data_IF_738164007572
#
_entry.id   IF_738164007572
#
_cell.length_a   1.000
_cell.length_b   1.000
_cell.length_c   1.000
_cell.angle_alpha   90.00
_cell.angle_beta   90.00
_cell.angle_gamma   90.00
#
_symmetry.space_group_name_H-M   'P 1'
#
loop_
_entity.id
_entity.type
_entity.pdbx_description
1 polymer ?
#
# COMPACT_ATOMS: atom_id res chain seq x y z
N UNK A 1 -3.87 -8.63 -2.64
CA UNK A 1 -3.43 -9.40 -1.11
C UNK A 1 -4.79 -9.30 -0.22
N UNK A 2 -5.05 -8.45 0.71
CA UNK A 2 -6.50 -8.40 1.47
C UNK A 2 -7.15 -9.80 1.14
N UNK A 3 -7.81 -9.38 -0.08
CA UNK A 3 -8.86 -10.80 -0.54
C UNK A 3 -8.66 -12.23 -0.27
N UNK A 4 -7.12 -12.65 -0.55
CA UNK A 4 -6.83 -14.33 -0.30
C UNK A 4 -6.75 -14.58 1.24
N UNK A 5 -5.87 -13.23 1.92
CA UNK A 5 -5.28 -13.51 3.56
C UNK A 5 -6.77 -13.53 4.17
N UNK A 6 -7.56 -12.69 3.46
CA UNK A 6 -9.38 -12.94 4.42
C UNK A 6 -9.60 -14.54 4.58
N UNK A 7 -9.58 -14.64 2.99
CA UNK A 7 -10.18 -16.29 2.63
C UNK A 7 -9.46 -17.45 3.44
N UNK A 8 -8.07 -17.22 3.43
CA UNK A 8 -7.02 -18.58 4.12
C UNK A 8 -8.00 -18.43 5.73
N UNK A 9 -8.01 -17.14 6.48
CA UNK A 9 -8.09 -17.28 7.97
C UNK A 9 -9.80 -16.86 8.22
N UNK A 10 -10.87 -16.92 7.17
CA UNK A 10 -11.94 -16.98 7.47
C UNK A 10 -12.53 -18.11 8.44
N UNK A 11 -12.14 -18.83 8.46
CA UNK A 11 -12.65 -19.75 9.85
C UNK A 11 -12.07 -19.84 11.47
N UNK A 12 -11.51 -18.37 10.98
CA UNK A 12 -10.50 -18.47 12.31
C UNK A 12 -11.16 -17.14 13.21
N UNK A 13 -11.68 -17.09 13.92
CA UNK A 13 -12.52 -16.42 14.85
C UNK A 13 -11.58 -15.68 15.69
N UNK A 14 -10.26 -16.06 16.03
CA UNK A 14 -9.14 -15.20 16.73
C UNK A 14 -8.53 -14.48 15.96
N UNK A 15 -8.53 -14.38 14.32
CA UNK A 15 -7.89 -13.43 13.27
C UNK A 15 -8.70 -12.45 12.70
N UNK A 16 -8.29 -11.19 12.38
CA UNK A 16 -9.13 -10.14 12.03
C UNK A 16 -8.55 -9.93 10.92
N UNK A 17 -8.67 -9.58 9.95
CA UNK A 17 -8.32 -9.72 8.08
C UNK A 17 -8.64 -8.04 7.77
N UNK A 18 -8.17 -6.67 7.95
CA UNK A 18 -9.05 -5.63 7.70
C UNK A 18 -8.45 -4.82 7.40
N UNK A 19 -9.23 -3.81 6.71
CA UNK A 19 -8.45 -2.49 5.67
C UNK A 19 -8.80 -1.73 6.46
N UNK A 20 -9.66 -1.63 7.36
CA UNK A 20 -10.13 -0.31 8.38
C UNK A 20 -9.47 0.11 8.94
N UNK A 21 -8.89 1.46 9.61
CA UNK A 21 -8.08 2.24 10.18
C UNK A 21 -6.66 2.57 9.79
N UNK A 22 -6.31 3.19 10.50
CA UNK A 22 -4.44 3.33 9.80
C UNK A 22 -3.81 2.28 10.49
N UNK A 23 -2.26 1.83 10.39
CA UNK A 23 -1.35 0.84 10.74
C UNK A 23 -1.34 1.67 12.61
N UNK A 24 -0.84 2.86 12.37
CA UNK A 24 -0.83 3.61 13.61
C UNK A 24 -1.91 3.62 14.56
N UNK A 25 -3.24 3.40 14.08
CA UNK A 25 -4.53 3.46 15.26
C UNK A 25 -4.75 2.09 15.66
N UNK A 26 -3.96 0.63 15.42
CA UNK A 26 -4.53 -0.52 15.93
C UNK A 26 -2.59 -0.69 16.04
N UNK A 27 -1.78 -0.04 16.44
CA UNK A 27 -0.57 -0.29 16.83
C UNK A 27 -0.63 0.50 18.03
N UNK A 28 -1.36 1.67 18.37
CA UNK A 28 -1.60 2.37 19.55
C UNK A 28 -1.92 1.33 20.55
N UNK A 29 -2.94 0.40 20.36
CA UNK A 29 -3.83 -0.82 20.94
C UNK A 29 -3.35 -1.93 20.91
N UNK A 30 -2.37 -2.13 19.95
CA UNK A 30 -2.32 -3.46 20.30
C UNK A 30 -0.81 -3.96 20.66
N UNK A 31 -1.09 -5.43 21.39
CA UNK A 31 0.26 -5.68 22.24
C UNK A 31 1.40 -5.80 22.00
N UNK A 32 1.53 -6.05 20.18
CA UNK A 32 2.74 -6.31 20.06
C UNK A 32 2.50 -5.90 18.28
N UNK A 33 3.63 -5.58 17.20
CA UNK A 33 3.28 -5.29 15.97
C UNK A 33 4.38 -6.47 15.27
N UNK A 34 4.30 -7.39 14.56
CA UNK A 34 5.36 -8.10 13.72
C UNK A 34 5.16 -7.71 12.29
N UNK A 35 6.35 -7.76 11.80
CA UNK A 35 6.61 -6.95 10.58
C UNK A 35 7.70 -7.49 9.47
N UNK A 36 7.89 -7.32 8.15
CA UNK A 36 9.14 -7.90 7.75
C UNK A 36 9.80 -6.39 6.65
N UNK A 37 9.89 -5.67 7.65
CA UNK A 37 11.03 -4.80 6.93
C UNK A 37 10.62 -3.22 6.32
N UNK A 38 8.58 -3.42 6.36
CA UNK A 38 8.60 -2.05 6.02
C UNK A 38 8.02 -1.11 6.84
N UNK A 39 8.12 0.43 6.79
CA UNK A 39 7.74 1.66 7.13
C UNK A 39 7.06 1.50 8.42
N UNK A 40 5.82 0.41 8.46
CA UNK A 40 4.92 0.10 9.33
C UNK A 40 5.19 -0.14 10.75
N UNK A 41 6.61 -0.66 10.55
CA UNK A 41 7.49 -1.32 12.17
C UNK A 41 8.05 0.05 12.58
N UNK A 42 8.60 1.13 11.77
CA UNK A 42 8.56 2.43 12.80
C UNK A 42 7.30 3.16 12.82
N UNK A 43 6.62 3.00 12.38
CA UNK A 43 4.91 4.17 12.78
C UNK A 43 4.80 3.29 14.24
N UNK A 44 4.66 2.15 14.41
CA UNK A 44 4.52 0.98 15.38
C UNK A 44 5.24 1.56 16.69
N UNK A 45 6.70 1.58 16.03
CA UNK A 45 7.79 1.91 17.25
C UNK A 45 7.47 3.39 17.76
N UNK A 46 7.28 4.27 17.23
CA UNK A 46 6.62 5.56 17.31
C UNK A 46 5.25 5.58 18.19
N UNK A 47 4.85 4.52 18.11
CA UNK A 47 3.24 5.12 18.92
C UNK A 47 3.54 4.36 19.97
N UNK A 48 4.67 4.00 20.78
CA UNK A 48 4.61 3.24 21.62
C UNK A 48 4.07 1.62 21.84
N UNK A 49 3.83 0.89 20.91
CA UNK A 49 3.73 -0.40 20.58
C UNK A 49 4.97 -1.40 20.57
N UNK A 50 5.19 -2.59 21.26
CA UNK A 50 6.38 -3.47 21.04
C UNK A 50 6.46 -3.73 19.43
N UNK A 51 7.27 -3.78 19.11
CA UNK A 51 7.48 -4.16 17.19
C UNK A 51 8.64 -5.22 17.38
N UNK A 52 8.62 -5.91 16.40
CA UNK A 52 8.73 -7.40 15.94
C UNK A 52 9.68 -7.40 14.65
N UNK A 53 10.85 -7.34 13.92
CA UNK A 53 10.88 -7.71 12.97
C UNK A 53 11.26 -9.50 12.77
N UNK A 54 10.22 -9.95 12.03
CA UNK A 54 10.37 -11.31 12.38
C UNK A 54 10.72 -12.05 10.02
N UNK A 55 11.75 -12.23 10.28
CA UNK A 55 11.70 -13.35 8.85
C UNK A 55 12.83 -14.15 9.17
N UNK A 56 11.78 -15.24 8.41
CA UNK A 56 12.64 -16.81 9.04
C UNK A 56 13.73 -16.82 7.32
N UNK A 57 15.33 -16.89 7.78
CA UNK A 57 16.05 -16.83 7.26
C UNK A 57 16.19 -15.51 6.42
N UNK A 58 17.00 -15.19 7.80
CA UNK A 58 17.39 -13.67 7.69
C UNK A 58 18.76 -13.76 6.53
N UNK A 59 18.49 -13.00 5.28
CA UNK A 59 19.87 -12.73 4.06
C UNK A 59 20.72 -11.38 4.98
N UNK A 60 21.57 -11.37 5.22
CA UNK A 60 22.17 -10.13 5.70
C UNK A 60 22.77 -9.34 5.11
N UNK A 61 22.91 -10.05 3.35
CA UNK A 61 23.46 -9.24 2.30
C UNK A 61 22.45 -8.38 1.55
N UNK A 62 20.96 -8.51 1.66
CA UNK A 62 20.06 -7.62 1.29
C UNK A 62 19.61 -6.83 1.57
N UNK A 63 20.11 -5.68 3.07
CA UNK A 63 19.47 -4.75 3.91
C UNK A 63 18.83 -3.78 3.43
N UNK A 64 17.89 -3.92 2.23
CA UNK A 64 17.28 -2.76 1.73
C UNK A 64 16.24 -2.15 2.20
N UNK A 65 16.24 -1.96 3.89
CA UNK A 65 15.31 -1.17 4.84
C UNK A 65 15.92 -1.50 6.41
N UNK A 66 17.55 -0.74 6.21
CA UNK A 66 18.32 -0.59 7.41
C UNK A 66 17.13 -0.20 8.72
N UNK A 67 16.75 1.04 7.94
CA UNK A 67 15.60 1.79 9.70
C UNK A 67 15.35 0.91 9.84
N UNK A 68 14.03 0.43 8.98
CA UNK A 68 12.75 -0.39 9.44
C UNK A 68 13.13 -1.74 10.50
N UNK A 69 14.59 -2.40 9.39
CA UNK A 69 14.79 -3.78 10.80
C UNK A 69 15.85 -3.50 12.35
N UNK A 70 15.83 -2.40 11.62
CA UNK A 70 16.24 -1.69 13.84
C UNK A 70 15.87 -1.30 14.92
N UNK A 71 14.57 -1.26 14.76
CA UNK A 71 13.31 -0.91 15.16
C UNK A 71 13.05 -1.82 15.93
N UNK A 72 12.50 -2.24 17.21
CA UNK A 72 12.57 -3.14 18.27
C UNK A 72 12.80 -4.11 18.42
N UNK A 73 12.91 -5.45 18.21
CA UNK A 73 13.49 -6.66 18.32
C UNK A 73 13.29 -7.26 16.69
N UNK A 74 14.62 -8.08 16.51
CA UNK A 74 14.84 -9.28 15.53
C UNK A 74 14.49 -10.78 16.11
N UNK A 75 13.57 -11.49 15.22
CA UNK A 75 13.79 -12.70 15.22
C UNK A 75 13.71 -13.50 13.86
N UNK A 76 14.40 -14.43 13.98
CA UNK A 76 14.77 -14.81 13.16
C UNK A 76 14.46 -16.60 12.80
N UNK A 77 14.05 -16.86 13.50
CA UNK A 77 13.10 -18.23 13.74
C UNK A 77 12.18 -18.15 14.99
N UNK A 78 10.79 -18.97 14.22
CA UNK A 78 9.50 -19.28 15.18
C UNK A 78 9.59 -19.47 16.93
N UNK A 79 10.41 -19.87 17.29
CA UNK A 79 10.72 -20.06 18.51
C UNK A 79 11.42 -18.69 19.05
N UNK A 80 12.05 -18.22 18.37
CA UNK A 80 12.48 -16.88 19.35
C UNK A 80 11.37 -16.00 19.04
N UNK A 81 10.94 -15.75 17.85
CA UNK A 81 9.40 -15.38 17.94
C UNK A 81 8.60 -14.72 19.09
N UNK A 82 8.38 -16.37 19.11
CA UNK A 82 7.28 -17.07 20.43
C UNK A 82 7.79 -16.73 21.92
N UNK A 83 9.33 -16.69 22.03
CA UNK A 83 9.87 -16.30 23.41
C UNK A 83 9.66 -14.67 23.59
N UNK A 84 9.79 -13.92 22.12
CA UNK A 84 9.96 -12.25 22.77
C UNK A 84 8.44 -12.08 22.83
N UNK A 85 7.35 -12.68 21.76
CA UNK A 85 5.92 -12.02 22.01
C UNK A 85 5.77 -12.67 23.54
N UNK A 86 6.20 -13.70 24.21
CA UNK A 86 5.59 -14.35 25.23
C UNK A 86 6.28 -13.61 26.72
N UNK A 87 7.43 -13.47 26.32
CA UNK A 87 8.46 -12.65 27.48
C UNK A 87 7.81 -11.22 27.47
N UNK A 88 8.05 -11.08 29.01
CA UNK A 88 7.80 -9.76 29.58
C UNK A 88 9.09 -8.94 29.03
N UNK A 89 9.50 -8.79 27.93
CA UNK A 89 10.51 -7.82 27.76
C UNK A 89 10.06 -6.22 27.29
N UNK A 90 10.36 -5.42 28.01
CA UNK A 90 10.26 -4.17 27.97
C UNK A 90 10.55 -3.91 26.64
N UNK A 91 10.41 -3.05 26.01
CA UNK A 91 10.96 -2.40 24.72
C UNK A 91 12.51 -1.96 24.56
N UNK A 92 13.45 -3.06 24.83
CA UNK A 92 14.69 -2.92 25.14
C UNK A 92 15.54 -2.47 24.02
N UNK A 93 15.51 -2.26 22.98
CA UNK A 93 16.09 -1.48 21.55
C UNK A 93 15.69 -0.24 20.90
N UNK A 94 16.52 0.73 21.22
CA UNK A 94 17.12 1.81 21.22
C UNK A 94 16.14 2.67 20.45
N UNK A 95 15.55 3.86 21.45
CA UNK A 95 15.31 4.79 21.23
C UNK A 95 16.61 5.57 20.43
N UNK A 96 16.25 4.99 18.87
CA UNK A 96 17.42 6.10 18.33
C UNK A 96 16.46 6.63 17.42
N UNK A 97 16.15 7.54 17.79
CA UNK A 97 14.95 8.71 17.92
C UNK A 97 15.39 9.22 16.50
N UNK A 98 17.04 9.32 16.57
CA UNK A 98 17.36 10.21 15.68
C UNK A 98 17.76 9.15 14.20
N UNK A 99 17.74 8.09 14.16
CA UNK A 99 17.60 6.97 13.29
C UNK A 99 16.42 6.77 12.30
N UNK A 100 15.42 7.08 13.30
CA UNK A 100 14.10 7.32 12.67
C UNK A 100 13.60 8.57 12.61
N UNK A 101 14.01 9.70 12.78
CA UNK A 101 14.30 11.11 11.73
C UNK A 101 14.74 11.15 11.09
N UNK A 102 16.26 10.16 11.05
CA UNK A 102 16.46 9.77 9.11
C UNK A 102 15.55 9.43 7.98
N UNK A 103 14.53 8.38 8.49
CA UNK A 103 13.78 8.30 7.56
C UNK A 103 12.70 9.61 7.09
N UNK A 104 12.58 10.21 8.55
CA UNK A 104 11.73 11.36 7.96
C UNK A 104 12.54 12.75 7.07
N UNK A 105 13.68 12.64 7.68
CA UNK A 105 14.49 13.83 6.85
C UNK A 105 14.72 12.99 5.69
N UNK A 106 14.61 12.32 4.64
CA UNK A 106 14.92 11.90 3.59
C UNK A 106 13.65 12.98 2.97
N UNK A 107 12.93 13.12 3.82
CA UNK A 107 11.49 14.34 2.97
C UNK A 107 12.40 15.54 3.38
N UNK A 108 12.91 16.15 2.48
CA UNK A 108 13.87 17.11 2.00
C UNK A 108 12.80 18.13 2.53
N UNK A 109 12.69 19.07 3.77
CA UNK A 109 12.10 20.42 4.08
C UNK A 109 11.85 21.18 2.82
N UNK A 110 12.82 21.22 2.16
CA UNK A 110 12.97 22.44 1.14
C UNK A 110 12.03 21.99 -0.30
N UNK A 111 11.91 20.81 -0.04
CA UNK A 111 11.69 20.14 -1.40
C UNK A 111 9.82 19.41 -1.26
N UNK A 112 9.27 19.81 -1.86
CA UNK A 112 7.61 19.18 -1.45
C UNK A 112 7.52 18.11 -3.06
N UNK A 113 7.26 17.13 -2.07
CA UNK A 113 7.35 15.68 -2.52
C UNK A 113 6.81 15.37 -3.17
N UNK A 114 5.03 16.23 -3.05
CA UNK A 114 4.01 16.52 -4.02
C UNK A 114 4.16 16.79 -5.38
N UNK A 115 4.96 18.22 -4.94
CA UNK A 115 5.01 19.00 -6.45
C UNK A 115 6.07 17.77 -7.24
N UNK A 116 7.29 17.70 -6.78
CA UNK A 116 8.11 16.21 -7.42
C UNK A 116 7.26 15.39 -8.26
N UNK A 117 6.30 14.65 -7.64
CA UNK A 117 6.15 13.15 -7.81
C UNK A 117 5.01 14.29 -8.69
N UNK A 118 4.36 15.31 -8.89
CA UNK A 118 2.93 15.86 -10.01
C UNK A 118 4.26 16.39 -10.99
N UNK A 119 5.38 17.02 -11.10
CA UNK A 119 6.34 17.41 -11.99
C UNK A 119 6.82 15.80 -12.88
N UNK A 120 7.22 14.92 -11.94
CA UNK A 120 7.85 13.56 -12.68
C UNK A 120 6.58 12.95 -13.52
N UNK A 121 5.33 12.93 -13.22
CA UNK A 121 4.07 12.42 -13.68
C UNK A 121 4.25 13.04 -14.81
N UNK A 122 4.54 14.60 -14.54
CA UNK A 122 3.27 15.55 -16.27
C UNK A 122 4.60 15.29 -17.00
N UNK A 123 6.21 14.93 -16.70
CA UNK A 123 7.20 14.87 -17.47
C UNK A 123 7.01 13.87 -17.92
N UNK A 124 6.94 12.67 -17.81
CA UNK A 124 6.22 11.09 -17.53
C UNK A 124 5.35 11.10 -18.81
N UNK A 125 4.02 11.41 -18.64
CA UNK A 125 3.01 11.66 -19.55
C UNK A 125 3.51 12.09 -20.56
N UNK A 126 4.19 13.61 -20.30
CA UNK A 126 4.12 14.56 -21.66
C UNK A 126 5.65 13.52 -22.99
N UNK A 127 6.52 12.75 -21.98
CA UNK A 127 7.30 11.82 -22.98
C UNK A 127 6.91 10.71 -23.17
N UNK A 128 5.55 9.82 -22.49
CA UNK A 128 5.09 8.95 -23.09
C UNK A 128 4.27 8.98 -24.26
N UNK A 129 5.22 8.27 -25.44
CA UNK A 129 4.47 7.81 -26.67
C UNK A 129 3.01 7.50 -26.98
N UNK A 130 2.33 8.15 -27.56
CA UNK A 130 0.94 7.35 -27.48
C UNK A 130 1.42 5.96 -27.89
N UNK A 131 0.44 5.10 -27.15
CA UNK A 131 0.43 3.99 -27.63
C UNK A 131 0.17 3.24 -29.19
N UNK A 132 1.07 2.40 -29.93
CA UNK A 132 -0.08 2.20 -30.47
C UNK A 132 -1.47 1.67 -30.96
N UNK A 133 -2.47 2.12 -30.95
CA UNK A 133 -3.37 1.47 -31.06
C UNK A 133 -3.28 1.28 -32.70
N UNK A 134 -3.76 -0.10 -32.51
CA UNK A 134 -4.02 -0.09 -33.86
C UNK A 134 -4.62 0.50 -34.70
N UNK A 135 -4.46 0.88 -35.72
CA UNK A 135 -5.66 1.46 -37.23
C UNK A 135 -7.50 0.82 -37.14
N UNK A 136 -7.30 -0.77 -36.88
CA UNK A 136 -8.44 -1.13 -37.10
C UNK A 136 -9.28 -1.13 -35.62
N UNK A 137 -8.55 -0.78 -34.53
CA UNK A 137 -9.44 -0.49 -32.97
C UNK A 137 -9.60 1.01 -33.21
N UNK A 138 -8.92 2.05 -33.46
CA UNK A 138 -9.51 3.25 -34.00
C UNK A 138 -10.54 3.54 -35.36
N UNK A 139 -10.83 2.35 -36.10
CA UNK A 139 -11.83 2.64 -36.94
C UNK A 139 -13.03 1.81 -36.31
N UNK A 140 -12.77 1.03 -35.85
CA UNK A 140 -14.17 -0.01 -34.85
C UNK A 140 -14.63 1.09 -33.92
N UNK A 141 -13.98 2.04 -33.02
CA UNK A 141 -14.55 3.23 -31.81
C UNK A 141 -15.03 4.33 -32.88
N UNK A 142 -14.57 4.77 -33.75
CA UNK A 142 -15.18 5.73 -34.82
C UNK A 142 -16.63 5.44 -34.98
N UNK A 143 -16.29 3.91 -35.79
CA UNK A 143 -17.72 3.71 -36.17
C UNK A 143 -18.99 3.82 -35.13
N UNK A 144 -18.12 3.14 -34.08
CA UNK A 144 -18.92 2.57 -32.44
C UNK A 144 -19.85 3.91 -32.43
N UNK A 145 -19.23 5.18 -32.51
CA UNK A 145 -19.12 6.45 -31.84
C UNK A 145 -20.44 6.66 -33.21
N UNK A 146 -20.08 6.66 -34.44
CA UNK A 146 -21.05 7.28 -35.79
C UNK A 146 -22.46 6.68 -35.49
N UNK A 147 -22.39 5.16 -34.96
CA UNK A 147 -23.50 4.40 -35.30
C UNK A 147 -24.35 4.68 -33.67
N UNK A 148 -23.65 4.97 -32.94
CA UNK A 148 -24.46 5.30 -31.46
C UNK A 148 -24.90 6.58 -31.56
N UNK A 149 -24.34 7.85 -32.16
CA UNK A 149 -25.08 9.26 -32.50
C UNK A 149 -26.01 8.82 -33.39
N UNK A 150 -26.11 8.42 -34.48
CA UNK A 150 -27.27 7.63 -35.36
C UNK A 150 -28.25 7.04 -34.88
N UNK A 151 -28.39 6.20 -33.80
CA UNK A 151 -29.11 5.61 -33.10
C UNK A 151 -29.70 6.36 -31.93
N UNK A 152 -28.59 7.42 -31.44
CA UNK A 152 -29.18 8.70 -30.61
C UNK A 152 -30.49 9.60 -31.27
N UNK A 153 -29.96 9.80 -32.37
CA UNK A 153 -30.78 10.59 -33.23
C UNK A 153 -32.30 10.20 -33.67
N UNK A 154 -31.71 8.86 -34.75
CA UNK A 154 -32.83 8.49 -35.27
C UNK A 154 -33.60 8.11 -33.79
N UNK A 155 -33.86 7.52 -32.64
CA UNK A 155 -34.78 7.49 -31.36
C UNK A 155 -35.20 8.61 -30.97
N UNK A 156 -34.94 9.85 -31.50
CA UNK A 156 -35.30 11.19 -30.99
C UNK A 156 -36.67 11.29 -32.13
N UNK A 157 -36.44 10.90 -33.35
CA UNK A 157 -36.96 11.10 -34.71
C UNK A 157 -38.33 9.74 -34.63
N UNK A 158 -38.00 9.40 -32.91
CA UNK A 158 -39.20 8.07 -33.70
C UNK A 158 -40.20 8.41 -31.75
N UNK A 159 -40.88 9.00 -31.69
CA UNK A 159 -41.89 9.20 -30.26
C UNK A 159 -41.85 7.83 -29.37
N UNK A 160 -41.97 6.62 -29.84
CA UNK A 160 -42.27 5.76 -29.45
C UNK A 160 -41.19 4.81 -28.52
N UNK A 161 -40.01 5.28 -28.73
CA UNK A 161 -39.14 5.02 -27.91
C UNK A 161 -37.91 6.13 -27.18
N UNK A 162 -38.76 7.01 -26.90
CA UNK A 162 -38.40 8.06 -26.19
C UNK A 162 -38.52 7.87 -24.50
N UNK A 163 -38.59 6.71 -24.03
CA UNK A 163 -39.21 6.74 -23.02
C UNK A 163 -37.38 6.55 -22.64
N UNK A 164 -37.05 7.32 -20.74
CA UNK A 164 -35.68 7.50 -20.37
C UNK A 164 -35.12 5.86 -19.62
N UNK A 165 -33.91 6.13 -19.91
CA UNK A 165 -33.14 5.12 -19.24
C UNK A 165 -33.15 5.07 -17.71
N UNK A 166 -33.78 4.70 -17.01
CA UNK A 166 -33.46 4.74 -15.52
C UNK A 166 -32.29 3.69 -15.30
#
# INVERSE_FOLDING_TARGET
>A
MIVFTKTFFEKNERVIVTNCHTAVEWSKKAYCTIHDGCTTGVEAYLSGCKVIHYREQFNHEAVINVIPNSVGYNATSYSELKKIVLGENENDILKNKELCHMMISNFDKTLNSFQRVVDETVITLSEKKAGYVSKKLFVHDFLHKIISLVKYYARYAIPSKAKPYI
#
